data_IF_096789466704
#
_entry.id   IF_096789466704
#
_cell.length_a   1.000
_cell.length_b   1.000
_cell.length_c   1.000
_cell.angle_alpha   90.00
_cell.angle_beta   90.00
_cell.angle_gamma   90.00
#
_symmetry.space_group_name_H-M   'P 1'
#
loop_
_entity.id
_entity.type
_entity.pdbx_description
1 polymer ?
#
# COMPACT_ATOMS: atom_id res chain seq x y z
N UNK A 1 7.01 15.23 24.23
CA UNK A 1 7.78 14.44 24.08
C UNK A 1 8.23 15.54 22.22
N UNK A 2 9.65 15.05 21.88
CA UNK A 2 9.87 16.00 20.71
C UNK A 2 9.78 14.84 19.26
N UNK A 3 8.67 15.34 18.42
CA UNK A 3 8.18 14.42 17.38
C UNK A 3 8.09 15.05 16.06
N UNK A 4 9.04 14.13 15.21
CA UNK A 4 9.71 14.36 13.81
C UNK A 4 7.60 13.78 12.91
N UNK A 5 7.18 14.65 12.62
CA UNK A 5 6.29 14.92 11.77
C UNK A 5 6.31 14.73 10.35
N UNK A 6 5.91 13.47 9.51
CA UNK A 6 6.49 13.11 8.12
C UNK A 6 4.97 14.64 7.29
N UNK A 7 5.60 15.08 7.06
CA UNK A 7 4.60 16.30 5.94
C UNK A 7 4.68 15.84 4.63
N UNK A 8 3.54 15.83 4.06
CA UNK A 8 3.76 15.52 2.36
C UNK A 8 3.27 16.27 1.46
N UNK A 9 2.84 17.27 1.97
CA UNK A 9 1.68 18.65 1.63
C UNK A 9 0.25 18.24 1.55
N UNK A 10 -0.09 17.32 1.78
CA UNK A 10 -1.45 16.99 2.35
C UNK A 10 -2.51 17.25 3.80
N UNK A 11 -3.59 17.41 3.10
CA UNK A 11 -4.32 17.87 4.33
C UNK A 11 -4.19 16.78 5.88
N UNK A 12 -3.97 15.47 5.51
CA UNK A 12 -3.99 14.85 6.56
C UNK A 12 -2.63 14.89 7.65
N UNK A 13 -1.56 15.16 6.92
CA UNK A 13 -0.08 15.16 7.60
C UNK A 13 0.31 16.58 7.99
N UNK A 14 -0.95 17.85 7.30
CA UNK A 14 -0.99 19.16 7.85
C UNK A 14 -1.63 19.25 9.13
N UNK A 15 -2.69 18.25 9.60
CA UNK A 15 -3.66 18.12 10.34
C UNK A 15 -3.15 16.90 12.02
N UNK A 16 -2.53 16.12 10.98
CA UNK A 16 -1.55 15.57 12.35
C UNK A 16 -0.74 16.43 12.96
N UNK A 17 0.36 17.31 12.13
CA UNK A 17 1.42 17.92 12.82
C UNK A 17 0.59 19.06 13.72
N UNK A 18 -0.40 19.73 13.34
CA UNK A 18 -1.44 20.53 13.88
C UNK A 18 -1.15 19.86 14.98
N UNK A 19 -2.35 18.65 15.24
CA UNK A 19 -3.09 17.97 16.57
C UNK A 19 -1.82 17.91 17.80
N UNK A 20 -0.62 17.53 17.12
CA UNK A 20 0.85 17.08 17.66
C UNK A 20 1.16 18.42 18.59
N UNK A 21 0.60 19.32 17.84
CA UNK A 21 1.45 20.80 18.54
C UNK A 21 0.58 21.49 19.53
N UNK A 22 -0.87 20.93 19.11
CA UNK A 22 -1.73 21.23 20.32
C UNK A 22 -1.91 20.64 21.45
N UNK A 23 -1.75 19.58 21.57
CA UNK A 23 -1.53 18.33 22.36
C UNK A 23 -0.08 18.86 23.32
N UNK A 24 0.65 19.77 22.40
CA UNK A 24 1.87 20.25 23.78
C UNK A 24 3.42 19.55 23.77
N UNK A 25 3.20 18.63 22.47
CA UNK A 25 4.58 18.19 21.56
C UNK A 25 5.73 19.33 21.18
N UNK A 26 6.92 18.87 21.63
CA UNK A 26 7.62 19.57 20.54
C UNK A 26 7.83 18.86 19.07
N UNK A 27 7.00 19.58 18.19
CA UNK A 27 6.92 19.32 16.60
C UNK A 27 7.93 19.67 15.90
N UNK A 28 8.89 18.97 14.60
CA UNK A 28 9.46 19.26 13.63
C UNK A 28 8.98 18.79 12.22
N UNK A 29 9.08 19.11 11.50
CA UNK A 29 8.09 19.17 10.40
C UNK A 29 9.29 18.31 8.89
N UNK A 30 9.15 16.95 8.47
CA UNK A 30 9.81 16.55 7.50
C UNK A 30 9.33 16.28 6.19
N UNK A 31 9.60 16.79 4.93
CA UNK A 31 9.53 16.22 4.12
C UNK A 31 10.20 15.50 3.61
N UNK A 32 9.85 14.25 2.92
CA UNK A 32 10.49 13.21 1.93
C UNK A 32 10.62 13.85 0.64
N UNK A 33 12.03 13.88 0.27
CA UNK A 33 11.90 13.89 -1.07
C UNK A 33 12.44 12.94 -1.71
N UNK A 34 11.48 12.10 -2.62
CA UNK A 34 11.20 10.29 -2.76
C UNK A 34 11.51 10.46 -4.57
N UNK A 35 11.69 11.68 -4.95
CA UNK A 35 11.11 11.43 -6.94
C UNK A 35 11.83 12.78 -7.41
N UNK A 36 12.38 13.07 -8.05
CA UNK A 36 13.11 13.88 -8.76
C UNK A 36 12.98 13.94 -10.65
N UNK A 37 12.27 13.08 -11.17
CA UNK A 37 11.54 12.94 -12.45
C UNK A 37 11.80 14.74 -13.26
N UNK A 38 11.74 14.78 -14.39
CA UNK A 38 11.74 16.06 -15.27
C UNK A 38 10.05 16.05 -15.29
N UNK A 39 8.93 15.25 -14.60
CA UNK A 39 7.69 15.10 -14.38
C UNK A 39 7.75 15.07 -12.49
N UNK A 40 7.49 16.74 -11.95
CA UNK A 40 7.24 16.93 -10.70
C UNK A 40 6.13 16.69 -10.14
N UNK A 41 5.04 15.52 -10.57
CA UNK A 41 3.92 15.23 -10.40
C UNK A 41 4.02 13.77 -8.97
N UNK A 42 2.74 14.05 -8.30
CA UNK A 42 3.32 13.22 -7.20
C UNK A 42 3.60 13.80 -5.43
N UNK A 43 3.37 12.84 -5.04
CA UNK A 43 3.38 13.37 -3.43
C UNK A 43 4.48 14.32 -2.67
N UNK A 44 5.14 14.29 -4.05
CA UNK A 44 6.56 14.97 -3.45
C UNK A 44 7.21 15.81 -4.53
N UNK A 45 6.34 16.72 -5.12
CA UNK A 45 6.30 17.88 -6.21
C UNK A 45 6.97 19.04 -5.44
N UNK A 46 7.29 19.78 -6.04
CA UNK A 46 8.08 21.37 -5.69
C UNK A 46 6.53 22.00 -4.63
N UNK A 47 5.27 21.93 -5.45
CA UNK A 47 4.20 22.56 -4.74
C UNK A 47 4.08 21.84 -3.38
N UNK A 48 4.08 20.52 -3.36
CA UNK A 48 3.68 19.60 -1.90
C UNK A 48 4.61 20.22 -1.28
N UNK A 49 6.10 19.98 -1.34
CA UNK A 49 6.83 21.04 -0.39
C UNK A 49 6.99 22.30 0.17
N UNK A 50 6.82 23.04 -1.37
CA UNK A 50 5.93 24.22 -0.85
C UNK A 50 4.62 24.65 0.26
N UNK A 51 3.67 23.67 0.11
CA UNK A 51 2.41 23.52 1.03
C UNK A 51 2.86 22.83 2.44
N UNK A 52 3.64 22.23 2.99
CA UNK A 52 4.41 21.38 3.80
C UNK A 52 5.04 22.70 4.48
N UNK A 53 5.84 23.56 3.83
CA UNK A 53 6.56 24.60 4.59
C UNK A 53 5.70 25.56 4.62
N UNK A 54 5.17 25.66 4.52
CA UNK A 54 3.68 26.98 4.76
C UNK A 54 3.17 26.63 5.73
N UNK A 55 2.43 25.41 5.75
CA UNK A 55 1.66 24.93 7.14
C UNK A 55 2.64 24.73 8.03
N UNK A 56 3.67 24.17 8.15
CA UNK A 56 4.76 24.18 9.34
C UNK A 56 5.21 25.67 9.69
N UNK A 57 5.16 26.80 8.93
CA UNK A 57 5.38 27.63 9.26
C UNK A 57 4.14 28.81 10.19
N UNK A 58 2.94 28.52 9.56
CA UNK A 58 1.31 29.22 9.87
C UNK A 58 1.65 28.37 11.53
N UNK A 59 1.71 26.91 11.77
CA UNK A 59 1.90 26.29 12.81
C UNK A 59 3.21 26.87 13.84
N UNK A 60 4.00 27.35 13.77
CA UNK A 60 5.39 27.79 14.08
C UNK A 60 6.11 27.02 14.39
N UNK A 61 6.58 25.92 13.65
CA UNK A 61 7.68 24.49 13.96
C UNK A 61 8.74 24.53 12.95
N UNK A 62 9.46 24.24 12.86
CA UNK A 62 10.53 23.72 12.25
C UNK A 62 10.40 22.95 10.84
N UNK A 63 10.91 22.59 9.66
CA UNK A 63 10.65 22.10 8.90
C UNK A 63 12.01 22.02 7.71
N UNK A 64 12.16 20.51 7.93
CA UNK A 64 13.51 19.71 7.06
C UNK A 64 12.95 19.20 6.12
N UNK A 65 13.38 19.12 4.89
CA UNK A 65 13.74 18.27 3.56
C UNK A 65 14.42 16.77 3.74
N UNK A 66 14.40 15.77 3.73
CA UNK A 66 15.33 15.13 3.87
C UNK A 66 15.22 14.22 2.13
N UNK A 67 15.97 13.78 1.29
CA UNK A 67 16.62 13.75 0.34
C UNK A 67 16.55 11.93 0.10
N UNK A 68 15.57 11.25 0.20
CA UNK A 68 15.44 9.49 -0.03
C UNK A 68 15.67 9.07 -1.79
N UNK A 69 15.64 10.13 -2.66
CA UNK A 69 15.28 10.11 -4.38
C UNK A 69 16.08 8.65 -4.41
N UNK A 70 17.61 8.46 -4.13
CA UNK A 70 18.55 7.41 -4.24
C UNK A 70 17.76 5.83 -3.57
N UNK A 71 17.40 5.89 -2.68
CA UNK A 71 16.69 5.08 -1.78
C UNK A 71 15.48 4.28 -2.36
N UNK A 72 14.51 5.56 -2.13
CA UNK A 72 13.18 5.21 -3.52
C UNK A 72 12.88 4.70 -4.49
N UNK A 73 14.31 5.16 -5.21
CA UNK A 73 14.64 4.41 -6.77
C UNK A 73 15.57 2.63 -6.07
N UNK A 74 16.09 2.66 -5.52
CA UNK A 74 16.61 1.32 -4.98
C UNK A 74 15.50 0.31 -4.50
N UNK A 75 14.96 0.82 -3.86
CA UNK A 75 14.04 -0.10 -2.78
C UNK A 75 12.32 0.33 -3.50
N UNK A 76 11.80 0.89 -3.76
CA UNK A 76 10.82 0.56 -4.17
C UNK A 76 10.38 0.99 -6.08
N UNK A 77 11.29 1.86 -6.89
CA UNK A 77 10.62 2.15 -8.25
C UNK A 77 11.55 0.33 -9.13
N UNK A 78 13.42 0.47 -8.97
CA UNK A 78 13.36 -0.90 -9.41
C UNK A 78 12.64 -1.85 -9.03
N UNK A 79 12.71 -2.62 -7.86
CA UNK A 79 11.39 -3.94 -7.91
C UNK A 79 10.58 -3.69 -8.04
N UNK A 80 9.86 -2.63 -8.60
CA UNK A 80 8.19 -2.13 -9.11
C UNK A 80 8.49 -2.53 -10.48
N UNK A 81 9.35 -2.56 -11.35
CA UNK A 81 9.66 -2.64 -12.77
C UNK A 81 10.38 -3.69 -12.77
N UNK A 82 10.98 -4.63 -12.44
CA UNK A 82 11.63 -5.65 -12.12
C UNK A 82 10.59 -7.06 -11.72
N UNK A 83 9.77 -6.32 -10.80
CA UNK A 83 8.57 -7.62 -10.62
C UNK A 83 7.53 -7.64 -11.70
N UNK A 84 7.07 -6.32 -12.48
CA UNK A 84 6.15 -6.29 -13.45
C UNK A 84 7.01 -7.12 -15.26
N UNK A 85 8.16 -6.40 -14.63
CA UNK A 85 8.80 -8.02 -16.05
C UNK A 85 9.16 -8.80 -15.79
N UNK A 86 8.71 -9.53 -14.57
CA UNK A 86 8.75 -10.83 -14.40
C UNK A 86 7.35 -11.20 -14.27
N UNK A 87 6.17 -10.93 -14.61
CA UNK A 87 4.61 -10.97 -14.72
C UNK A 87 4.19 -10.84 -13.21
N UNK A 88 4.86 -10.24 -12.40
CA UNK A 88 4.55 -10.34 -11.12
C UNK A 88 3.93 -9.02 -11.05
N UNK A 89 2.87 -8.89 -9.79
CA UNK A 89 1.90 -7.32 -9.55
C UNK A 89 2.03 -6.52 -7.97
N UNK A 90 3.39 -6.18 -8.14
CA UNK A 90 3.43 -5.75 -6.93
C UNK A 90 3.03 -4.33 -6.49
N UNK A 91 3.04 -4.04 -5.21
CA UNK A 91 2.81 -2.55 -4.54
C UNK A 91 3.58 -1.90 -3.72
N UNK A 92 3.86 -0.88 -4.70
CA UNK A 92 5.03 0.11 -4.62
C UNK A 92 4.34 1.06 -3.42
N UNK A 93 3.20 1.17 -2.83
CA UNK A 93 2.63 1.65 -1.93
C UNK A 93 3.28 1.10 0.05
N UNK A 94 3.45 -0.18 -1.07
CA UNK A 94 3.52 -0.99 1.13
C UNK A 94 5.16 -1.26 1.02
N UNK A 95 5.96 -0.77 -0.30
CA UNK A 95 7.54 -1.06 0.41
C UNK A 95 7.74 0.65 0.33
N UNK A 96 7.14 1.57 -0.16
CA UNK A 96 7.65 2.92 0.35
C UNK A 96 7.25 3.07 1.90
N UNK A 97 6.24 2.83 2.14
CA UNK A 97 5.93 2.94 3.81
C UNK A 97 7.27 2.00 4.25
N UNK A 98 6.90 0.53 4.16
CA UNK A 98 8.15 0.02 5.19
C UNK A 98 9.49 0.61 5.20
N UNK A 99 10.00 0.42 3.87
CA UNK A 99 11.48 0.81 3.51
C UNK A 99 11.81 2.36 3.95
N UNK A 100 10.96 2.88 3.41
CA UNK A 100 11.21 4.43 3.56
C UNK A 100 10.69 5.37 4.49
N UNK A 101 9.12 4.94 4.95
CA UNK A 101 9.08 6.01 5.77
C UNK A 101 9.24 5.01 7.21
N UNK A 102 9.00 4.22 7.37
CA UNK A 102 9.33 3.23 8.77
C UNK A 102 10.10 2.85 9.27
N UNK A 103 11.51 2.67 8.01
CA UNK A 103 12.92 1.87 8.10
C UNK A 103 13.47 3.25 8.03
N UNK A 104 13.67 3.80 7.38
CA UNK A 104 15.07 4.57 6.72
C UNK A 104 14.36 6.32 7.84
N UNK A 105 13.32 6.44 7.47
CA UNK A 105 12.77 7.43 8.37
C UNK A 105 12.56 7.71 9.94
N UNK A 106 12.66 6.32 10.45
CA UNK A 106 12.51 6.05 11.86
C UNK A 106 14.56 6.16 12.32
N UNK A 107 14.92 5.25 11.68
CA UNK A 107 16.83 5.36 12.03
C UNK A 107 17.21 6.82 11.92
N UNK A 108 16.50 7.54 10.72
CA UNK A 108 17.08 8.76 10.59
C UNK A 108 16.53 9.66 12.18
N UNK A 109 15.25 9.70 11.96
CA UNK A 109 14.35 10.56 13.63
C UNK A 109 15.38 10.02 15.18
N UNK A 110 16.11 8.76 15.29
CA UNK A 110 15.97 7.91 16.28
C UNK A 110 18.14 9.10 16.05
N UNK A 111 18.55 9.14 15.26
CA UNK A 111 19.33 9.70 14.76
C UNK A 111 19.75 11.08 15.20
N UNK A 112 18.76 11.58 15.02
CA UNK A 112 18.31 13.11 15.30
C UNK A 112 17.25 13.05 16.67
N UNK A 113 18.22 12.44 17.38
CA UNK A 113 17.52 12.37 19.15
C UNK A 113 15.67 12.86 19.17
N UNK A 114 15.11 12.27 18.06
CA UNK A 114 13.19 12.60 18.29
C UNK A 114 12.80 11.06 18.89
N UNK A 115 12.04 11.62 19.66
CA UNK A 115 11.06 10.55 20.74
C UNK A 115 10.29 9.56 20.10
N UNK A 116 8.98 10.28 18.96
CA UNK A 116 8.81 9.48 17.73
C UNK A 116 8.76 9.85 16.47
N UNK A 117 7.97 9.14 15.53
CA UNK A 117 7.40 9.84 14.64
C UNK A 117 6.14 9.86 14.08
N UNK A 118 5.47 10.58 13.63
CA UNK A 118 4.18 11.28 13.24
C UNK A 118 3.57 11.09 11.97
N UNK A 119 2.79 10.44 11.05
CA UNK A 119 2.44 10.41 10.08
C UNK A 119 1.20 10.22 9.55
N UNK A 120 0.53 11.55 8.84
CA UNK A 120 -1.03 11.33 8.74
C UNK A 120 -1.61 9.94 8.32
N UNK A 121 -1.01 9.55 8.51
CA UNK A 121 -1.91 7.74 7.64
C UNK A 121 -2.99 7.68 8.67
N UNK A 122 -4.75 7.54 8.04
CA UNK A 122 -5.49 6.82 8.70
C UNK A 122 -5.27 5.31 9.05
N UNK A 123 -5.03 5.01 10.17
CA UNK A 123 -5.23 3.93 10.72
C UNK A 123 -4.62 4.40 12.73
N UNK A 124 -4.30 3.62 13.95
CA UNK A 124 -4.41 3.48 14.70
C UNK A 124 -3.31 2.74 15.42
N UNK A 125 -2.86 3.36 16.37
CA UNK A 125 -1.77 2.37 17.08
C UNK A 125 -2.01 2.51 18.70
N UNK A 126 -3.09 1.57 18.86
CA UNK A 126 -3.88 0.73 20.05
C UNK A 126 -3.13 -0.30 21.20
N UNK A 127 -3.08 -0.01 22.45
CA UNK A 127 -2.77 -0.77 22.85
C UNK A 127 -3.88 -2.38 23.24
N UNK A 128 -2.87 -3.67 22.40
CA UNK A 128 -3.70 -4.67 22.70
C UNK A 128 -2.66 -5.92 22.96
N UNK A 129 -3.80 -6.63 24.11
CA UNK A 129 -2.96 -7.99 24.42
C UNK A 129 -1.69 -7.19 25.50
N UNK A 130 -1.20 -5.83 25.70
CA UNK A 130 -0.40 -5.41 26.29
C UNK A 130 0.48 -4.48 25.39
N UNK A 131 0.32 -5.06 23.99
CA UNK A 131 1.67 -4.34 22.71
C UNK A 131 0.54 -2.77 22.25
N UNK A 132 2.21 -2.08 22.11
CA UNK A 132 1.19 -0.86 20.98
C UNK A 132 0.90 -1.99 19.38
N UNK A 133 -0.11 -1.77 19.10
CA UNK A 133 -0.53 -2.90 17.69
C UNK A 133 -1.23 -2.12 17.00
N UNK A 134 -1.08 -2.23 15.85
CA UNK A 134 -1.30 -1.24 14.16
C UNK A 134 -3.03 -2.21 13.81
N UNK A 135 -3.99 -1.02 14.09
CA UNK A 135 -5.58 -1.11 14.10
C UNK A 135 -5.96 -0.32 12.95
N UNK A 136 -6.95 -0.65 12.50
CA UNK A 136 -7.78 0.06 11.54
C UNK A 136 -8.40 1.03 12.16
N UNK A 137 -8.39 2.04 11.01
CA UNK A 137 -9.06 3.85 11.20
C UNK A 137 -10.20 3.26 11.82
N UNK A 138 -11.43 4.43 12.11
CA UNK A 138 -12.68 4.46 12.55
C UNK A 138 -13.32 4.92 11.21
N UNK A 139 -12.67 5.47 10.31
CA UNK A 139 -12.79 5.21 8.32
C UNK A 139 -12.87 4.20 7.81
N UNK A 140 -13.76 3.43 7.56
CA UNK A 140 -13.31 2.29 6.68
C UNK A 140 -13.10 2.48 5.36
N UNK A 141 -13.17 3.80 4.88
CA UNK A 141 -13.46 4.24 3.57
C UNK A 141 -12.12 4.39 3.38
N UNK A 142 -11.36 5.00 4.49
CA UNK A 142 -9.86 5.41 4.71
C UNK A 142 -9.11 4.82 5.00
N UNK A 143 -8.71 3.83 5.93
CA UNK A 143 -8.76 2.55 6.03
C UNK A 143 -6.93 2.63 5.65
N UNK A 144 -6.16 2.77 6.29
CA UNK A 144 -4.77 2.85 5.50
C UNK A 144 -3.71 1.39 6.04
N UNK A 145 -4.22 0.89 7.42
CA UNK A 145 -3.94 -0.32 8.19
C UNK A 145 -3.03 -1.43 6.70
N UNK A 146 -3.82 -1.75 5.88
CA UNK A 146 -3.48 -2.57 4.31
C UNK A 146 -1.78 -2.24 4.28
N UNK A 147 -1.96 -0.62 3.71
CA UNK A 147 -0.52 -0.77 3.43
C UNK A 147 0.68 -0.22 4.38
N UNK A 148 0.05 -0.47 5.61
CA UNK A 148 1.04 -0.44 7.31
C UNK A 148 1.40 -1.64 7.59
N UNK A 149 1.06 -3.04 6.61
CA UNK A 149 0.95 -4.33 7.37
C UNK A 149 1.98 -4.79 7.94
N UNK A 150 3.17 -4.34 7.01
CA UNK A 150 4.83 -5.03 7.54
C UNK A 150 5.14 -4.11 8.68
N UNK A 151 4.83 -3.00 9.20
CA UNK A 151 5.42 -2.21 10.53
C UNK A 151 5.13 -3.50 11.84
N UNK A 152 6.29 -3.59 12.33
CA UNK A 152 7.14 -4.41 13.74
C UNK A 152 7.18 -2.71 14.41
N UNK A 153 6.83 -4.29 15.55
CA UNK A 153 6.51 -3.72 16.68
C UNK A 153 7.72 -2.55 17.44
N UNK A 154 9.28 -2.28 17.28
CA UNK A 154 10.16 -1.58 17.51
C UNK A 154 9.38 -0.45 16.83
N UNK A 155 8.76 -0.26 15.76
CA UNK A 155 8.43 0.92 15.08
C UNK A 155 7.34 1.36 15.86
N UNK A 156 6.34 0.30 16.03
CA UNK A 156 5.14 0.83 16.71
C UNK A 156 4.96 1.38 18.16
N UNK A 157 5.59 1.10 18.62
CA UNK A 157 5.97 1.95 20.50
C UNK A 157 6.54 3.57 19.90
N UNK A 158 6.93 4.20 18.48
CA UNK A 158 7.37 5.06 18.41
C UNK A 158 6.64 5.61 17.51
N UNK A 159 5.16 5.02 17.04
CA UNK A 159 4.90 5.77 15.71
C UNK A 159 3.62 6.39 16.75
N UNK A 160 3.21 7.44 15.86
CA UNK A 160 2.11 8.29 16.55
C UNK A 160 1.18 8.56 15.01
N UNK A 161 -0.26 8.21 15.25
CA UNK A 161 -1.21 7.88 14.19
C UNK A 161 -2.55 9.41 14.78
N UNK A 162 -2.22 10.48 14.51
CA UNK A 162 -3.31 11.15 15.43
C UNK A 162 -4.56 11.58 15.00
N UNK A 163 -4.13 11.26 13.10
CA UNK A 163 -5.83 11.43 12.51
C UNK A 163 -6.61 10.09 12.31
N UNK A 164 -6.05 8.80 13.09
CA UNK A 164 -6.39 7.55 12.81
C UNK A 164 -8.07 7.35 13.66
N UNK A 165 -8.50 8.32 14.66
CA UNK A 165 -9.26 8.20 15.21
C UNK A 165 -10.71 9.31 14.76
N UNK A 166 -10.41 9.45 13.72
CA UNK A 166 -11.19 10.25 12.42
C UNK A 166 -11.89 10.41 11.32
N UNK A 167 -12.73 10.30 11.21
CA UNK A 167 -13.29 10.44 9.55
C UNK A 167 -12.65 11.43 8.66
N UNK A 168 -12.97 11.68 7.49
CA UNK A 168 -11.75 12.00 6.57
C UNK A 168 -12.69 13.50 6.30
N UNK A 169 -13.98 13.67 6.87
CA UNK A 169 -14.75 15.13 7.05
C UNK A 169 -14.39 15.86 8.13
N UNK A 170 -14.25 15.08 9.59
CA UNK A 170 -13.68 15.27 10.67
C UNK A 170 -11.81 15.75 10.61
N UNK A 171 -11.77 15.18 9.65
CA UNK A 171 -10.40 15.67 9.28
C UNK A 171 -10.28 17.51 8.52
N UNK A 172 -10.77 17.20 7.77
CA UNK A 172 -11.10 18.75 6.65
C UNK A 172 -11.47 19.60 7.81
N UNK A 173 -12.69 19.41 8.81
CA UNK A 173 -12.80 20.68 9.75
C UNK A 173 -12.00 20.95 10.28
N UNK A 174 -11.07 20.04 11.25
CA UNK A 174 -9.76 20.34 11.66
C UNK A 174 -8.85 21.21 11.28
N UNK A 175 -8.75 20.68 9.45
CA UNK A 175 -8.18 21.79 8.44
C UNK A 175 -8.78 23.36 8.56
N UNK A 176 -9.36 23.04 8.25
CA UNK A 176 -10.33 24.36 7.99
C UNK A 176 -10.49 25.19 9.75
N UNK A 177 -10.76 25.11 10.44
CA UNK A 177 -10.67 24.95 12.38
C UNK A 177 -9.58 26.21 12.13
N UNK A 178 -8.20 25.55 11.20
CA UNK A 178 -7.18 25.84 11.53
C UNK A 178 -5.97 26.85 10.67
N UNK A 179 -7.13 27.24 9.86
CA UNK A 179 -6.74 27.95 8.77
C UNK A 179 -5.95 27.37 7.67
N UNK A 180 -5.72 26.14 7.66
CA UNK A 180 -4.82 25.31 7.01
C UNK A 180 -4.74 25.21 5.34
N UNK A 181 -3.56 25.90 4.35
CA UNK A 181 -4.37 25.73 3.05
C UNK A 181 -4.49 24.67 2.24
N UNK A 182 -3.94 23.45 2.93
CA UNK A 182 -4.35 22.21 2.18
C UNK A 182 -5.66 21.90 2.65
N UNK A 183 -6.09 22.74 3.42
CA UNK A 183 -8.03 21.86 3.84
C UNK A 183 -9.07 21.25 2.69
N UNK A 184 -9.00 21.89 1.63
CA UNK A 184 -9.90 21.15 0.11
C UNK A 184 -8.97 20.87 -0.51
N UNK A 185 -7.45 20.80 -0.30
CA UNK A 185 -6.80 19.95 -1.09
C UNK A 185 -7.01 18.80 -1.38
N UNK A 186 -7.29 17.95 -2.59
CA UNK A 186 -8.08 16.46 -3.20
C UNK A 186 -6.55 15.16 -2.49
N UNK A 187 -7.49 14.01 -2.57
CA UNK A 187 -6.61 13.50 -1.67
C UNK A 187 -5.66 13.00 -3.35
N UNK A 188 -4.75 12.45 -2.65
CA UNK A 188 -3.67 11.31 -4.22
C UNK A 188 -4.28 10.25 -4.18
N UNK A 189 -4.67 9.82 -5.66
CA UNK A 189 -5.33 8.98 -5.72
C UNK A 189 -4.71 7.71 -6.27
N UNK A 190 -2.89 7.94 -7.19
CA UNK A 190 -2.06 7.39 -7.80
C UNK A 190 -1.25 6.68 -6.95
N UNK A 191 -0.13 5.80 -7.87
CA UNK A 191 1.04 5.90 -7.30
C UNK A 191 1.88 7.12 -7.84
N UNK A 192 2.58 7.62 -6.83
CA UNK A 192 3.37 9.14 -6.28
C UNK A 192 4.65 9.07 -7.39
N UNK A 193 5.15 8.39 -8.21
CA UNK A 193 6.04 8.30 -9.13
C UNK A 193 5.30 8.11 -10.08
N UNK A 194 4.15 7.53 -10.88
CA UNK A 194 3.77 7.40 -11.95
C UNK A 194 2.63 8.45 -12.66
N UNK A 195 2.82 8.91 -13.51
CA UNK A 195 1.90 10.68 -13.71
C UNK A 195 0.59 9.82 -14.20
N UNK A 196 -0.66 10.25 -13.97
CA UNK A 196 -1.94 10.17 -13.47
C UNK A 196 -2.21 10.43 -15.37
N UNK A 197 -1.38 11.90 -16.18
CA UNK A 197 -1.67 11.61 -17.40
C UNK A 197 -0.93 10.68 -18.50
N UNK A 198 -0.28 9.87 -17.97
CA UNK A 198 0.84 8.86 -18.52
C UNK A 198 0.46 7.05 -18.57
N UNK A 199 -0.04 7.33 -17.22
CA UNK A 199 -0.46 5.95 -16.85
C UNK A 199 0.75 5.12 -16.42
N UNK A 200 0.38 3.81 -15.98
CA UNK A 200 1.25 2.48 -15.59
C UNK A 200 1.78 2.00 -17.26
N UNK A 201 0.85 2.12 -18.16
CA UNK A 201 1.83 1.62 -19.00
C UNK A 201 2.82 2.56 -20.01
N UNK A 202 2.69 3.68 -20.14
CA UNK A 202 3.97 4.74 -20.64
C UNK A 202 5.32 4.39 -19.75
N UNK A 203 5.01 4.13 -18.35
CA UNK A 203 5.90 4.39 -16.88
C UNK A 203 6.85 3.25 -17.73
N UNK A 204 6.50 1.80 -17.59
CA UNK A 204 6.93 0.68 -17.66
C UNK A 204 7.22 0.77 -18.96
N UNK A 205 6.58 0.80 -20.33
CA UNK A 205 7.26 0.89 -21.59
C UNK A 205 8.59 1.67 -21.64
N UNK A 206 8.83 2.43 -20.86
CA UNK A 206 10.06 3.16 -21.01
C UNK A 206 10.88 2.54 -20.37
N UNK A 207 10.81 1.80 -19.38
CA UNK A 207 12.18 0.71 -18.64
C UNK A 207 11.93 -0.76 -19.34
N UNK A 208 10.97 -1.56 -19.60
CA UNK A 208 11.12 -2.61 -19.72
C UNK A 208 10.62 -2.68 -21.18
N UNK A 209 10.57 -4.12 -21.88
CA UNK A 209 9.64 -4.22 -22.75
C UNK A 209 8.54 -5.34 -22.83
N UNK A 210 7.47 -4.27 -23.06
CA UNK A 210 5.93 -5.01 -23.13
C UNK A 210 5.80 -5.35 -24.15
N UNK A 211 4.88 -6.74 -23.47
CA UNK A 211 4.80 -7.63 -25.15
C UNK A 211 3.20 -8.11 -24.81
N UNK A 212 2.87 -7.98 -26.34
CA UNK A 212 1.02 -8.32 -26.47
C UNK A 212 1.58 -9.97 -26.32
N UNK A 213 -0.08 -9.99 -25.95
CA UNK A 213 -0.22 -11.54 -25.88
C UNK A 213 -1.82 -11.87 -26.67
N UNK A 214 -1.72 -12.79 -26.98
CA UNK A 214 -2.72 -13.46 -27.07
C UNK A 214 -3.84 -13.83 -26.12
N UNK A 215 -5.04 -13.48 -25.90
CA UNK A 215 -6.30 -13.95 -25.17
C UNK A 215 -7.35 -15.21 -25.48
N UNK A 216 -6.81 -16.03 -25.02
CA UNK A 216 -7.38 -17.71 -24.95
C UNK A 216 -8.27 -18.10 -24.03
N UNK A 217 -9.48 -18.19 -25.00
CA UNK A 217 -10.47 -18.44 -23.85
C UNK A 217 -10.95 -20.55 -23.77
N UNK A 218 -10.56 -20.24 -22.12
CA UNK A 218 -10.78 -21.61 -22.12
C UNK A 218 -11.63 -22.75 -22.19
N UNK A 219 -12.93 -21.73 -22.35
CA UNK A 219 -14.31 -22.35 -22.66
C UNK A 219 -14.40 -23.02 -24.21
N UNK A 220 -14.26 -21.75 -25.08
CA UNK A 220 -14.62 -21.81 -26.43
C UNK A 220 -13.31 -22.92 -27.36
N UNK A 221 -12.29 -22.55 -26.42
CA UNK A 221 -10.94 -23.05 -27.13
C UNK A 221 -10.40 -22.42 -27.87
N UNK A 222 -10.64 -21.03 -27.90
CA UNK A 222 -10.40 -20.07 -29.25
C UNK A 222 -9.87 -18.72 -28.63
N UNK A 223 -8.90 -18.35 -29.68
CA UNK A 223 -8.48 -16.87 -29.05
C UNK A 223 -9.65 -16.14 -29.13
N UNK A 224 -9.52 -15.26 -28.11
CA UNK A 224 -11.01 -13.75 -28.48
C UNK A 224 -10.51 -12.77 -28.38
N UNK A 225 -9.20 -12.48 -28.47
CA UNK A 225 -8.40 -11.20 -28.68
C UNK A 225 -7.06 -11.15 -27.83
N UNK A 226 -6.78 -10.03 -27.92
CA UNK A 226 -5.28 -9.52 -27.57
C UNK A 226 -5.24 -8.99 -26.78
N UNK A 227 -4.60 -8.94 -25.42
CA UNK A 227 -4.16 -7.66 -25.09
C UNK A 227 -2.69 -6.92 -25.43
N UNK A 228 -2.57 -5.67 -25.14
CA UNK A 228 -0.90 -5.06 -25.88
C UNK A 228 0.22 -5.61 -25.00
N UNK A 229 -0.39 -5.28 -23.43
CA UNK A 229 0.90 -5.39 -22.88
C UNK A 229 0.72 -6.74 -21.41
N UNK A 230 1.22 -7.62 -21.69
CA UNK A 230 0.69 -8.71 -20.73
C UNK A 230 1.33 -8.79 -19.14
N UNK A 231 2.15 -7.96 -19.14
CA UNK A 231 3.04 -7.60 -17.76
C UNK A 231 1.76 -7.00 -17.44
N UNK A 232 0.81 -5.93 -17.53
CA UNK A 232 0.03 -5.37 -16.86
C UNK A 232 -1.58 -6.19 -17.14
N UNK A 233 -1.48 -7.43 -17.19
CA UNK A 233 -2.70 -8.01 -16.65
C UNK A 233 -2.46 -9.19 -15.60
N UNK A 234 -3.47 -8.88 -14.86
CA UNK A 234 -3.50 -9.47 -13.69
C UNK A 234 -4.97 -10.54 -13.50
N UNK A 235 -4.16 -11.56 -12.65
CA UNK A 235 -5.72 -12.69 -12.33
C UNK A 235 -7.05 -12.11 -11.94
N UNK A 236 -8.05 -12.69 -12.14
CA UNK A 236 -9.49 -12.52 -11.97
C UNK A 236 -9.32 -10.92 -12.49
N UNK A 237 -8.43 -10.33 -13.56
CA UNK A 237 -9.05 -9.31 -14.12
C UNK A 237 -10.39 -9.51 -15.22
N UNK A 238 -11.31 -8.56 -15.22
CA UNK A 238 -11.87 -8.46 -16.28
C UNK A 238 -12.33 -7.45 -16.91
N UNK A 239 -11.66 -6.17 -16.58
CA UNK A 239 -11.27 -4.99 -17.41
C UNK A 239 -10.41 -5.13 -18.62
N UNK A 240 -11.13 -4.61 -19.53
CA UNK A 240 -10.07 -5.05 -20.61
C UNK A 240 -10.20 -6.05 -21.56
N UNK A 241 -10.80 -7.16 -20.99
CA UNK A 241 -11.01 -8.45 -21.33
C UNK A 241 -12.49 -8.78 -22.36
N UNK A 242 -12.11 -9.38 -23.63
CA UNK A 242 -13.04 -9.43 -24.49
C UNK A 242 -14.51 -10.68 -24.14
N UNK A 243 -15.38 -10.47 -23.82
CA UNK A 243 -16.45 -11.57 -23.24
C UNK A 243 -16.26 -12.86 -24.52
N UNK A 244 -16.59 -13.92 -23.97
CA UNK A 244 -16.45 -14.87 -25.08
C UNK A 244 -17.37 -14.88 -26.33
N UNK A 245 -17.41 -15.93 -27.13
CA UNK A 245 -18.08 -15.66 -28.34
C UNK A 245 -20.01 -16.19 -27.76
N UNK A 246 -19.83 -16.83 -27.00
CA UNK A 246 -21.18 -17.15 -25.94
C UNK A 246 -21.92 -15.92 -25.41
N UNK A 247 -21.13 -14.68 -25.78
CA UNK A 247 -21.61 -13.65 -24.83
C UNK A 247 -21.30 -13.06 -23.33
N UNK A 248 -20.88 -14.25 -22.71
CA UNK A 248 -20.47 -14.46 -21.12
C UNK A 248 -19.36 -13.56 -20.85
N UNK A 249 -19.35 -13.30 -19.80
CA UNK A 249 -18.05 -12.40 -19.05
C UNK A 249 -17.10 -13.39 -18.93
N UNK A 250 -15.66 -13.00 -19.12
CA UNK A 250 -14.30 -14.03 -18.96
C UNK A 250 -13.93 -13.09 -17.96
N UNK A 251 -12.73 -13.86 -16.67
CA UNK A 251 -11.35 -13.68 -16.22
C UNK A 251 -10.69 -13.96 -16.59
N UNK A 252 -9.51 -13.83 -15.98
CA UNK A 252 -8.17 -13.95 -16.54
C UNK A 252 -8.03 -15.21 -15.32
N UNK A 253 -7.49 -16.32 -15.95
CA UNK A 253 -7.36 -17.20 -15.23
C UNK A 253 -5.69 -17.50 -15.01
N UNK A 254 -4.89 -17.03 -16.41
CA UNK A 254 -3.44 -17.67 -15.76
C UNK A 254 -2.81 -16.16 -17.43
N UNK A 255 -1.68 -15.87 -17.01
CA UNK A 255 -0.38 -15.15 -17.70
C UNK A 255 0.45 -16.18 -17.94
N UNK A 256 0.92 -16.31 -19.30
CA UNK A 256 2.27 -16.61 -19.67
C UNK A 256 2.87 -15.66 -20.21
N UNK A 257 3.56 -15.48 -19.90
CA UNK A 257 4.72 -14.34 -20.56
C UNK A 257 5.54 -14.55 -21.80
N UNK A 258 6.08 -16.14 -21.26
CA UNK A 258 6.77 -16.91 -22.20
C UNK A 258 6.56 -17.08 -23.87
N UNK A 259 5.45 -17.71 -23.59
CA UNK A 259 4.39 -18.03 -24.78
C UNK A 259 3.30 -16.83 -25.13
N UNK A 260 3.55 -15.99 -24.59
CA UNK A 260 2.66 -14.39 -25.10
C UNK A 260 1.16 -14.91 -25.17
N UNK A 261 1.00 -15.58 -24.23
CA UNK A 261 -0.49 -16.02 -23.94
C UNK A 261 -1.82 -15.80 -22.28
N UNK A 262 -2.44 -15.02 -22.62
CA UNK A 262 -3.46 -14.71 -21.78
C UNK A 262 -4.53 -15.97 -21.23
N UNK A 263 -4.69 -16.88 -20.68
CA UNK A 263 -5.91 -17.06 -20.52
C UNK A 263 -7.46 -17.03 -19.56
N UNK A 264 -8.04 -17.02 -20.31
CA UNK A 264 -9.18 -16.49 -19.58
C UNK A 264 -10.65 -17.85 -18.96
N UNK A 265 -11.43 -17.67 -18.44
CA UNK A 265 -12.44 -18.55 -17.61
C UNK A 265 -13.47 -18.10 -17.40
N UNK A 266 -14.53 -18.66 -17.08
CA UNK A 266 -15.59 -18.03 -15.96
C UNK A 266 -15.21 -17.86 -14.80
N UNK A 267 -15.90 -17.12 -13.84
CA UNK A 267 -15.27 -16.57 -12.37
C UNK A 267 -15.18 -17.78 -11.98
N UNK A 268 -16.37 -19.04 -11.73
CA UNK A 268 -16.16 -20.35 -11.03
C UNK A 268 -15.07 -21.18 -11.67
N UNK A 269 -14.65 -21.03 -12.46
CA UNK A 269 -13.69 -21.90 -12.73
C UNK A 269 -12.17 -21.34 -12.53
N UNK A 270 -11.86 -19.76 -12.14
CA UNK A 270 -10.85 -19.59 -11.57
C UNK A 270 -10.20 -19.33 -10.09
N UNK A 271 -11.70 -19.52 -9.28
CA UNK A 271 -12.07 -19.64 -7.98
C UNK A 271 -10.89 -20.26 -6.88
N UNK A 272 -10.67 -19.65 -6.66
CA UNK A 272 -8.79 -20.85 -5.13
C UNK A 272 -9.53 -20.67 -3.86
N UNK A 273 -9.12 -21.73 -3.24
CA UNK A 273 -9.61 -22.41 -1.79
C UNK A 273 -8.50 -21.56 -0.90
N UNK A 274 -7.11 -21.66 -1.34
CA UNK A 274 -5.81 -21.34 -0.84
C UNK A 274 -4.87 -20.19 -1.25
N UNK A 275 -3.94 -19.53 -1.51
CA UNK A 275 -3.18 -18.84 -1.48
C UNK A 275 -1.84 -19.18 -1.04
N UNK A 276 -0.77 -19.20 -1.94
CA UNK A 276 0.68 -19.52 -1.13
C UNK A 276 1.19 -18.50 -1.05
N UNK A 277 1.89 -17.89 -0.18
CA UNK A 277 2.83 -17.06 0.34
C UNK A 277 3.97 -17.46 0.21
N UNK A 278 4.94 -16.30 -0.31
CA UNK A 278 6.57 -15.84 -0.37
C UNK A 278 6.91 -16.51 1.23
N UNK A 279 7.80 -17.24 1.57
CA UNK A 279 8.52 -17.54 2.77
C UNK A 279 9.17 -15.92 3.59
N UNK A 280 10.17 -15.95 2.33
CA UNK A 280 10.78 -14.65 2.80
C UNK A 280 10.23 -12.93 2.98
N UNK A 281 8.92 -13.18 2.55
CA UNK A 281 8.12 -12.07 2.51
C UNK A 281 7.86 -12.04 4.01
N UNK A 282 7.25 -13.22 4.60
CA UNK A 282 5.93 -13.44 5.86
C UNK A 282 6.82 -12.59 7.12
N UNK A 283 6.03 -11.63 7.52
CA UNK A 283 6.59 -10.59 8.82
C UNK A 283 5.43 -10.29 9.42
N UNK A 284 5.99 -10.50 11.01
CA UNK A 284 4.82 -10.32 11.66
C UNK A 284 5.43 -9.05 12.91
N UNK A 285 3.89 -8.66 13.15
CA UNK A 285 4.26 -7.14 13.98
C UNK A 285 5.31 -7.57 15.12
N UNK A 286 5.17 -9.19 16.01
CA UNK A 286 6.23 -9.02 17.16
C UNK A 286 6.03 -10.73 16.66
N UNK A 287 5.88 -11.48 17.75
CA UNK A 287 6.20 -13.24 17.83
C UNK A 287 5.23 -13.34 16.64
N UNK A 288 5.78 -14.80 15.57
CA UNK A 288 5.27 -15.42 14.59
C UNK A 288 3.87 -16.18 15.39
N UNK A 289 2.95 -15.97 14.98
CA UNK A 289 1.54 -16.43 15.26
C UNK A 289 1.59 -18.25 14.67
N UNK A 290 0.78 -18.79 15.80
CA UNK A 290 1.18 -20.38 15.59
C UNK A 290 0.53 -21.21 13.82
N UNK A 291 1.57 -21.61 13.60
CA UNK A 291 0.55 -22.32 12.50
C UNK A 291 -0.68 -23.32 12.37
N UNK A 292 -1.17 -22.32 11.77
CA UNK A 292 -2.58 -22.88 11.55
C UNK A 292 -3.69 -21.90 12.59
N UNK A 293 -3.18 -20.85 12.66
CA UNK A 293 -3.97 -19.95 13.13
C UNK A 293 -5.37 -19.41 12.64
N UNK A 294 -6.53 -19.12 12.64
CA UNK A 294 -7.39 -18.37 12.18
C UNK A 294 -7.24 -17.11 12.22
N UNK A 295 -7.30 -15.79 11.21
CA UNK A 295 -7.16 -15.09 10.99
C UNK A 295 -8.06 -14.14 9.35
N UNK A 296 -8.30 -12.82 9.82
CA UNK A 296 -9.07 -12.23 8.89
C UNK A 296 -7.93 -12.07 7.64
N UNK A 297 -8.08 -11.86 6.50
CA UNK A 297 -7.29 -11.28 5.82
C UNK A 297 -7.67 -10.29 4.41
N UNK A 298 -6.80 -10.03 4.02
CA UNK A 298 -6.69 -8.60 2.85
C UNK A 298 -5.89 -8.51 2.28
N UNK A 299 -5.92 -8.40 0.71
CA UNK A 299 -4.91 -8.05 -0.02
C UNK A 299 -5.32 -7.15 -0.79
N UNK A 300 -6.04 -6.21 -0.82
CA UNK A 300 -5.90 -5.32 -1.57
C UNK A 300 -6.85 -3.29 -0.94
N UNK A 301 -6.45 -2.53 -0.83
CA UNK A 301 -6.66 -1.52 0.16
C UNK A 301 -7.91 -1.36 0.39
N UNK A 302 -9.07 -1.61 -0.65
CA UNK A 302 -10.76 -1.28 -0.31
C UNK A 302 -11.24 -2.94 -0.44
N UNK A 303 -10.37 -3.69 -0.64
CA UNK A 303 -10.97 -5.26 -0.52
C UNK A 303 -11.33 -5.53 1.22
N UNK A 304 -12.66 -6.61 1.11
CA UNK A 304 -13.70 -6.94 1.83
C UNK A 304 -12.72 -8.16 2.56
N UNK A 305 -12.25 -7.92 4.20
CA UNK A 305 -11.68 -9.26 4.92
C UNK A 305 -12.46 -10.42 4.77
N UNK A 306 -11.49 -11.54 4.68
CA UNK A 306 -12.29 -12.76 4.48
C UNK A 306 -11.38 -13.46 5.90
N UNK A 307 -12.62 -14.49 6.38
CA UNK A 307 -11.95 -15.53 7.21
C UNK A 307 -10.59 -16.63 6.69
N UNK A 308 -9.62 -16.66 7.21
CA UNK A 308 -8.50 -17.87 6.59
C UNK A 308 -7.80 -18.67 7.29
N UNK A 309 -7.58 -19.57 7.72
CA UNK A 309 -6.35 -20.39 8.51
C UNK A 309 -4.81 -20.17 7.98
N UNK A 310 -3.90 -19.52 8.91
CA UNK A 310 -2.60 -19.53 8.17
C UNK A 310 -1.81 -20.60 8.40
N UNK A 311 -1.03 -21.46 7.98
CA UNK A 311 -0.43 -22.34 7.66
C UNK A 311 0.93 -21.80 7.43
N UNK A 312 1.67 -22.03 8.65
CA UNK A 312 3.23 -21.49 8.70
C UNK A 312 4.06 -23.01 8.40
N UNK A 313 5.38 -22.50 7.48
CA UNK A 313 6.19 -23.70 7.49
C UNK A 313 7.25 -23.46 6.11
N UNK A 314 7.71 -24.54 5.44
CA UNK A 314 8.16 -24.66 4.22
C UNK A 314 7.77 -23.80 3.41
N UNK A 315 6.49 -24.31 3.08
CA UNK A 315 5.92 -23.66 2.01
C UNK A 315 4.33 -23.13 2.80
N UNK A 316 4.78 -21.62 3.10
CA UNK A 316 3.31 -20.92 4.01
C UNK A 316 2.16 -20.68 3.13
N UNK A 317 1.32 -20.85 3.27
CA UNK A 317 -0.57 -20.72 2.68
C UNK A 317 -1.01 -20.07 3.76
N UNK A 318 -2.14 -19.62 2.66
CA UNK A 318 -3.74 -19.18 3.37
C UNK A 318 -4.70 -20.35 3.02
N UNK A 319 -5.56 -20.65 3.97
CA UNK A 319 -6.17 -21.82 3.61
C UNK A 319 -7.80 -20.80 3.85
N UNK A 320 -8.20 -20.31 2.92
CA UNK A 320 -9.81 -19.66 2.92
C UNK A 320 -11.09 -20.13 3.58
N UNK A 321 -11.53 -19.46 4.27
CA UNK A 321 -13.02 -20.42 4.51
C UNK A 321 -14.08 -20.30 3.51
N UNK A 322 -13.60 -19.51 2.75
CA UNK A 322 -14.54 -19.52 1.23
C UNK A 322 -13.96 -18.87 0.12
N UNK A 323 -13.90 -19.95 -1.12
CA UNK A 323 -13.34 -19.87 -2.59
C UNK A 323 -13.59 -18.05 -2.87
N UNK A 324 -12.37 -17.69 -3.23
CA UNK A 324 -12.00 -16.51 -3.25
C UNK A 324 -11.90 -16.32 -5.10
N UNK A 325 -11.88 -15.26 -5.37
CA UNK A 325 -10.90 -14.97 -6.67
C UNK A 325 -9.42 -14.99 -6.49
N UNK A 326 -8.82 -15.54 -7.66
CA UNK A 326 -7.28 -15.69 -7.29
C UNK A 326 -6.62 -14.22 -7.24
N UNK A 327 -5.69 -14.21 -6.80
CA UNK A 327 -4.66 -13.05 -5.83
C UNK A 327 -3.28 -13.21 -6.67
N UNK A 328 -2.84 -11.96 -7.89
CA UNK A 328 -1.40 -12.15 -8.80
C UNK A 328 -0.52 -12.46 -7.69
N UNK A 329 0.72 -13.31 -8.05
CA UNK A 329 1.85 -12.78 -7.14
C UNK A 329 2.69 -11.90 -6.97
N UNK A 330 3.05 -11.61 -6.15
CA UNK A 330 3.55 -10.41 -5.83
C UNK A 330 2.96 -9.26 -4.94
N UNK A 331 1.87 -9.54 -4.76
CA UNK A 331 0.47 -8.77 -4.31
C UNK A 331 0.66 -9.03 -2.88
N UNK A 332 0.60 -7.98 -1.81
CA UNK A 332 0.77 -8.17 -0.73
C UNK A 332 -0.67 -8.29 -0.05
N UNK A 333 -0.51 -9.74 1.44
CA UNK A 333 -1.97 -9.83 2.10
C UNK A 333 -1.52 -9.60 3.65
N UNK A 334 -2.21 -9.06 4.08
CA UNK A 334 -2.57 -8.48 5.40
C UNK A 334 -3.13 -9.64 6.51
N UNK A 335 -2.86 -9.97 7.33
CA UNK A 335 -3.68 -10.67 8.35
C UNK A 335 -3.66 -9.65 9.26
N UNK A 336 -5.02 -9.92 10.06
CA UNK A 336 -5.71 -9.07 11.03
C UNK A 336 -6.23 -10.55 12.24
N UNK A 337 -6.23 -10.05 13.24
CA UNK A 337 -6.77 -10.66 14.23
C UNK A 337 -8.33 -11.67 14.08
N UNK A 338 -8.39 -12.51 14.83
CA UNK A 338 -9.44 -13.40 14.06
C UNK A 338 -11.33 -12.78 14.09
N UNK A 339 -10.89 -12.36 15.53
CA UNK A 339 -12.30 -11.91 16.43
C UNK A 339 -12.82 -11.02 15.94
N UNK A 340 -11.89 -9.27 16.08
CA UNK A 340 -12.52 -8.42 15.68
C UNK A 340 -12.11 -7.86 14.24
N UNK A 341 -11.24 -8.55 12.92
CA UNK A 341 -10.56 -8.26 12.33
C UNK A 341 -10.11 -6.84 11.99
N UNK A 342 -9.60 -6.17 13.16
CA UNK A 342 -9.23 -4.74 13.48
C UNK A 342 -7.31 -5.12 13.49
N UNK A 343 -6.99 -5.33 14.23
CA UNK A 343 -5.43 -5.57 14.94
C UNK A 343 -4.78 -5.91 13.98
N UNK A 344 -3.87 -5.66 13.52
CA UNK A 344 -2.69 -6.02 12.32
C UNK A 344 -1.73 -6.99 13.30
N UNK A 345 -1.74 -8.41 12.70
CA UNK A 345 -0.89 -9.02 13.10
C UNK A 345 0.63 -9.59 12.36
N UNK A 346 0.56 -9.48 10.92
CA UNK A 346 1.33 -9.06 9.96
C UNK A 346 0.88 -9.09 8.37
N UNK A 347 2.07 -9.59 7.69
CA UNK A 347 1.62 -9.58 6.38
C UNK A 347 2.77 -10.21 5.28
N UNK A 348 1.86 -10.85 4.23
CA UNK A 348 2.75 -11.40 3.28
C UNK A 348 2.32 -11.35 1.91
N UNK A 349 3.76 -11.37 1.34
CA UNK A 349 3.48 -11.38 -0.33
C UNK A 349 2.56 -12.63 -0.84
N UNK A 350 2.00 -12.59 -1.75
CA UNK A 350 1.53 -14.05 -2.74
C UNK A 350 2.46 -14.42 -3.32
N UNK A 351 2.52 -15.85 -3.10
CA UNK A 351 3.35 -16.65 -4.54
C UNK A 351 2.91 -17.09 -5.44
N UNK A 352 3.76 -17.75 -6.05
CA UNK A 352 3.55 -18.27 -7.73
C UNK A 352 3.06 -19.83 -7.12
#
# INVERSE_FOLDING_TARGET
MRVLVAMSGGVDSSVAAALLKEAGHDVVGATLKLWGGASDSGCCSVSDVDDARRVAHSLDIDHHIFNYTSEFEAAVVKPFVDDHAAGLTPNPCIECNRVIKFDLLFERAERLGFDAVATGHHALVELWNGRPTLTRSVDPLKDQSYVLGYVRGPILQRLMLPIGGMNKEEVRVHAERLNLRTWNKPDSQDVCFIEASRGREEFLGQRIDLTSAEVFDRVTQTVVGRVPAAQLVTLGQRRGIAPGFDGERRFVASVDLENRRVEVDRIEAIMVSSLALRPDSLTFAYDEVPSGTHVMVQWSAHGRPMGATLEIGDAPRLILDEPARPVSAGQSVVFYDAETGRHVLGAAQVGR
#
